data_IF_608287464593
#
_entry.id   IF_608287464593
#
_cell.length_a   1.000
_cell.length_b   1.000
_cell.length_c   1.000
_cell.angle_alpha   90.00
_cell.angle_beta   90.00
_cell.angle_gamma   90.00
#
_symmetry.space_group_name_H-M   'P 1'
#
loop_
_entity.id
_entity.type
_entity.pdbx_description
1 polymer ?
#
# COMPACT_ATOMS: atom_id res chain seq x y z
N UNK A 1 2.48 -1.57 -19.74
CA UNK A 1 2.20 -2.95 -17.91
C UNK A 1 1.10 -3.78 -18.22
N UNK A 2 0.07 -4.02 -19.61
CA UNK A 2 -1.04 -4.77 -19.46
C UNK A 2 -0.76 -5.43 -20.07
N UNK A 3 0.51 -5.73 -20.93
CA UNK A 3 0.94 -7.16 -21.67
C UNK A 3 1.12 -8.62 -20.96
N UNK A 4 1.12 -8.42 -19.55
CA UNK A 4 1.43 -9.72 -18.63
C UNK A 4 0.31 -10.44 -18.55
N UNK A 5 -0.90 -9.75 -17.74
CA UNK A 5 -2.28 -10.51 -17.84
C UNK A 5 -3.35 -10.40 -18.35
N UNK A 6 -3.29 -9.86 -20.19
CA UNK A 6 -4.17 -10.72 -20.80
C UNK A 6 -3.07 -11.37 -21.88
N UNK A 7 -3.49 -12.46 -22.30
CA UNK A 7 -2.12 -13.03 -23.46
C UNK A 7 -3.87 -13.63 -24.08
N UNK A 8 -2.94 -14.13 -25.43
CA UNK A 8 -3.95 -14.38 -26.44
C UNK A 8 -4.01 -16.07 -26.48
N UNK A 9 -4.89 -16.89 -26.49
CA UNK A 9 -4.71 -18.91 -26.01
C UNK A 9 -5.60 -19.54 -26.97
N UNK A 10 -5.23 -20.59 -26.99
CA UNK A 10 -6.45 -20.92 -28.10
C UNK A 10 -7.67 -21.70 -27.05
N UNK A 11 -9.03 -21.52 -27.43
CA UNK A 11 -9.95 -21.44 -26.92
C UNK A 11 -9.96 -22.85 -26.87
N UNK A 12 -10.01 -23.87 -25.06
CA UNK A 12 -10.11 -25.00 -24.86
C UNK A 12 -11.38 -25.80 -25.32
N UNK A 13 -12.71 -25.01 -25.78
CA UNK A 13 -13.75 -25.53 -26.18
C UNK A 13 -13.85 -25.31 -27.80
N UNK A 14 -12.84 -24.78 -28.49
CA UNK A 14 -12.59 -24.40 -29.97
C UNK A 14 -11.29 -24.18 -30.54
N UNK A 15 -10.37 -25.51 -30.40
CA UNK A 15 -9.43 -24.82 -30.54
C UNK A 15 -8.19 -24.44 -31.43
N UNK A 16 -9.37 -24.32 -32.91
CA UNK A 16 -8.98 -23.64 -33.90
C UNK A 16 -9.52 -21.95 -33.79
N UNK A 17 -10.19 -21.60 -32.78
CA UNK A 17 -10.57 -20.50 -32.03
C UNK A 17 -9.08 -19.70 -31.06
N UNK A 18 -8.68 -18.52 -31.73
CA UNK A 18 -8.30 -18.19 -30.69
C UNK A 18 -9.14 -16.69 -29.62
N UNK A 19 -8.81 -16.77 -28.60
CA UNK A 19 -9.13 -16.27 -27.39
C UNK A 19 -8.20 -15.12 -26.73
N UNK A 20 -9.01 -13.99 -26.23
CA UNK A 20 -8.00 -13.11 -25.20
C UNK A 20 -8.36 -13.76 -24.05
N UNK A 21 -7.63 -14.26 -22.49
CA UNK A 21 -7.65 -14.52 -21.65
C UNK A 21 -7.00 -13.68 -20.85
N UNK A 22 -7.30 -13.55 -19.52
CA UNK A 22 -7.03 -12.91 -18.03
C UNK A 22 -6.03 -14.15 -18.03
N UNK A 23 -5.15 -13.46 -17.17
CA UNK A 23 -4.47 -14.38 -16.23
C UNK A 23 -5.60 -14.04 -14.80
N UNK A 24 -5.87 -14.96 -14.46
CA UNK A 24 -6.60 -14.63 -12.66
C UNK A 24 -5.92 -14.49 -11.40
N UNK A 25 -4.81 -15.31 -11.50
CA UNK A 25 -3.65 -15.22 -10.42
C UNK A 25 -2.72 -13.92 -10.74
N UNK A 26 -2.61 -13.41 -11.84
CA UNK A 26 -1.90 -11.96 -12.01
C UNK A 26 -3.07 -10.73 -11.52
N UNK A 27 -4.43 -11.22 -12.07
CA UNK A 27 -5.01 -10.00 -12.04
C UNK A 27 -5.44 -9.45 -10.88
N UNK A 28 -5.33 -7.84 -10.51
CA UNK A 28 -5.78 -7.65 -9.14
C UNK A 28 -7.39 -6.93 -9.02
N UNK A 29 -8.07 -7.23 -10.30
CA UNK A 29 -9.12 -6.92 -10.08
C UNK A 29 -10.07 -5.03 -9.94
N UNK A 30 -8.29 -4.63 -10.52
CA UNK A 30 -8.65 -3.04 -10.51
C UNK A 30 -9.53 -2.28 -11.49
N UNK A 31 -10.49 -3.31 -12.41
CA UNK A 31 -11.72 -2.92 -13.21
C UNK A 31 -11.31 -1.62 -14.13
N UNK A 32 -9.57 -1.41 -14.40
CA UNK A 32 -9.35 -0.97 -15.33
C UNK A 32 -9.59 -0.54 -16.92
N UNK A 33 -9.18 -2.52 -17.09
CA UNK A 33 -9.43 -3.21 -18.24
C UNK A 33 -11.04 -2.50 -19.14
N UNK A 34 -12.04 -2.51 -18.02
CA UNK A 34 -13.59 -2.27 -18.11
C UNK A 34 -13.79 -1.61 -18.44
N UNK A 35 -13.21 -0.43 -17.68
CA UNK A 35 -13.42 1.17 -17.95
C UNK A 35 -12.81 2.04 -19.11
N UNK A 36 -11.57 1.22 -19.20
CA UNK A 36 -10.72 1.40 -20.77
C UNK A 36 -12.30 1.61 -22.47
N UNK A 37 -12.86 0.68 -22.40
CA UNK A 37 -13.41 0.78 -23.30
C UNK A 37 -12.73 -0.11 -24.41
N UNK A 38 -11.90 -0.61 -24.18
CA UNK A 38 -10.89 -0.87 -25.15
C UNK A 38 -10.83 -2.26 -26.09
N UNK A 39 -12.40 -3.18 -25.15
CA UNK A 39 -12.51 -4.15 -25.96
C UNK A 39 -13.66 -3.98 -26.83
N UNK A 40 -13.34 -4.44 -28.13
CA UNK A 40 -14.37 -3.74 -29.52
C UNK A 40 -15.33 -4.56 -29.83
N UNK A 41 -15.77 -5.94 -28.99
CA UNK A 41 -16.73 -6.31 -29.13
C UNK A 41 -17.43 -6.47 -27.75
N UNK A 42 -16.80 -5.70 -26.38
CA UNK A 42 -17.44 -5.72 -25.56
C UNK A 42 -17.64 -6.63 -24.45
N UNK A 43 -16.48 -7.70 -24.50
CA UNK A 43 -16.49 -9.15 -24.02
C UNK A 43 -15.80 -8.92 -22.93
N UNK A 44 -15.38 -8.04 -22.34
CA UNK A 44 -14.81 -8.14 -20.64
C UNK A 44 -15.80 -7.67 -19.58
N UNK A 45 -16.11 -8.47 -19.04
CA UNK A 45 -16.95 -9.03 -17.60
C UNK A 45 -16.31 -9.03 -16.91
N UNK A 46 -16.55 -8.45 -15.55
CA UNK A 46 -16.80 -8.14 -14.13
C UNK A 46 -17.49 -9.82 -13.22
N UNK A 47 -16.56 -11.19 -13.34
CA UNK A 47 -17.31 -11.93 -12.61
C UNK A 47 -17.98 -11.70 -11.26
N UNK A 48 -18.80 -12.14 -10.12
CA UNK A 48 -18.86 -11.48 -8.99
C UNK A 48 -17.76 -12.10 -8.19
N UNK A 49 -17.43 -11.58 -7.43
CA UNK A 49 -16.27 -12.39 -6.47
C UNK A 49 -16.71 -12.44 -5.39
N UNK A 50 -15.62 -13.33 -4.63
CA UNK A 50 -16.49 -13.81 -3.47
C UNK A 50 -15.13 -13.68 -2.42
N UNK A 51 -15.26 -13.85 -1.13
CA UNK A 51 -13.65 -14.03 -0.01
C UNK A 51 -12.85 -14.92 -0.26
N UNK A 52 -11.69 -15.28 -0.58
CA UNK A 52 -10.70 -14.02 -0.24
C UNK A 52 -10.53 -13.06 -1.59
N UNK A 53 -11.01 -13.23 -2.97
CA UNK A 53 -10.80 -12.53 -3.88
C UNK A 53 -11.08 -11.14 -4.39
N UNK A 54 -12.34 -10.93 -3.19
CA UNK A 54 -13.10 -9.43 -3.47
C UNK A 54 -12.15 -8.59 -3.04
N UNK A 55 -11.10 -8.97 -2.13
CA UNK A 55 -10.02 -8.33 -1.20
C UNK A 55 -8.97 -7.83 -2.49
N UNK A 56 -8.87 -8.30 -3.62
CA UNK A 56 -8.31 -7.65 -4.39
C UNK A 56 -8.96 -6.56 -4.89
N UNK A 57 -10.05 -6.35 -5.12
CA UNK A 57 -11.02 -5.10 -5.56
C UNK A 57 -11.33 -3.97 -5.25
N UNK A 58 -10.85 -4.36 -3.56
CA UNK A 58 -10.93 -3.60 -2.20
C UNK A 58 -9.74 -2.78 -2.43
N UNK A 59 -8.22 -3.51 -2.56
CA UNK A 59 -7.25 -2.67 -2.52
C UNK A 59 -6.98 -2.41 -3.57
N UNK A 60 -7.71 -2.11 -4.78
CA UNK A 60 -6.73 -1.87 -6.35
C UNK A 60 -7.55 -1.55 -6.90
N UNK A 61 -9.02 -1.05 -7.02
CA UNK A 61 -9.93 -0.65 -7.33
C UNK A 61 -10.32 1.05 -6.92
N UNK A 62 -9.98 1.79 -7.56
CA UNK A 62 -10.01 3.41 -6.83
C UNK A 62 -11.62 3.90 -7.05
N UNK A 63 -12.22 3.51 -7.51
CA UNK A 63 -13.96 4.05 -7.64
C UNK A 63 -14.33 2.94 -6.66
N UNK A 64 -13.82 1.77 -5.48
CA UNK A 64 -14.83 0.32 -4.63
C UNK A 64 -13.99 1.50 -3.60
N UNK A 65 -15.48 1.78 -2.55
CA UNK A 65 -15.54 2.50 -1.44
C UNK A 65 -15.24 1.14 -0.91
N UNK A 66 -13.76 1.07 -0.05
CA UNK A 66 -13.71 0.30 1.06
C UNK A 66 -14.54 -0.34 1.93
N UNK A 67 -15.51 -1.59 2.41
CA UNK A 67 -15.84 -1.59 3.03
C UNK A 67 -15.59 -1.18 4.73
N UNK A 68 -14.08 -1.37 5.14
CA UNK A 68 -13.92 -1.61 6.76
C UNK A 68 -14.12 0.09 6.88
N UNK A 69 -13.50 0.91 5.94
CA UNK A 69 -13.05 2.06 6.19
C UNK A 69 -14.18 3.10 5.71
N UNK A 70 -14.43 3.26 4.87
CA UNK A 70 -15.51 3.48 3.86
C UNK A 70 -15.18 4.95 3.17
N UNK A 71 -13.67 4.70 2.64
CA UNK A 71 -12.91 5.00 2.18
C UNK A 71 -12.30 4.76 0.41
N UNK A 72 -12.83 5.32 -0.27
CA UNK A 72 -12.70 5.10 -2.00
C UNK A 72 -10.76 4.23 -1.86
N UNK A 73 -10.79 4.14 -2.95
CA UNK A 73 -9.34 3.57 -3.85
C UNK A 73 -8.85 2.42 -2.55
N UNK A 74 -7.67 2.49 -1.84
CA UNK A 74 -7.19 1.59 -1.38
C UNK A 74 -7.90 1.35 0.02
N UNK A 75 -9.16 2.19 0.14
CA UNK A 75 -9.32 2.56 1.90
C UNK A 75 -8.35 2.97 2.78
N UNK A 76 -7.69 3.51 2.39
CA UNK A 76 -6.69 4.46 3.33
C UNK A 76 -6.39 5.67 3.20
N UNK A 77 -6.93 6.80 4.13
CA UNK A 77 -6.71 7.87 4.29
C UNK A 77 -5.04 7.68 4.11
N UNK A 78 -4.83 8.55 3.21
CA UNK A 78 -2.95 8.78 3.05
C UNK A 78 -2.72 9.80 4.24
N UNK A 79 -1.85 9.40 5.31
CA UNK A 79 -1.35 10.14 5.98
C UNK A 79 -0.73 11.21 5.96
N UNK A 80 -0.81 11.97 4.65
CA UNK A 80 0.19 13.35 4.40
C UNK A 80 -1.49 14.27 4.52
N UNK A 81 -2.51 13.57 4.33
CA UNK A 81 -3.50 14.41 4.55
C UNK A 81 -4.40 14.11 6.38
N UNK A 82 -3.98 13.57 7.08
CA UNK A 82 -4.66 13.02 8.64
C UNK A 82 -4.04 14.14 9.77
N UNK A 83 -2.88 15.28 8.78
CA UNK A 83 -2.24 16.37 10.05
C UNK A 83 -3.56 16.79 10.69
N UNK A 84 -4.86 17.21 9.76
CA UNK A 84 -5.75 17.42 10.99
C UNK A 84 -6.49 16.32 12.16
N UNK A 85 -6.17 15.50 12.39
CA UNK A 85 -6.42 14.56 13.14
C UNK A 85 -5.80 14.61 14.76
N UNK A 86 -4.36 15.09 13.94
CA UNK A 86 -3.29 15.27 15.45
C UNK A 86 -2.61 14.03 15.84
N UNK A 87 -2.69 13.33 14.79
CA UNK A 87 -2.07 11.63 14.78
C UNK A 87 -0.42 11.57 14.99
N UNK A 88 0.34 13.03 14.16
CA UNK A 88 1.33 13.14 14.54
C UNK A 88 1.68 14.38 15.19
N UNK A 89 2.12 14.03 16.58
CA UNK A 89 2.81 15.15 17.28
C UNK A 89 4.57 15.34 16.85
N UNK A 90 4.86 16.05 17.54
CA UNK A 90 6.41 16.89 17.62
C UNK A 90 7.04 15.60 18.11
N UNK A 91 7.95 15.09 17.74
CA UNK A 91 9.36 14.46 18.03
C UNK A 91 8.67 13.12 17.29
N UNK A 92 7.59 12.57 16.81
CA UNK A 92 7.26 11.18 16.20
C UNK A 92 7.30 11.42 14.49
N UNK A 93 7.38 10.73 13.87
CA UNK A 93 6.92 10.29 12.52
C UNK A 93 6.02 9.24 12.46
N UNK A 94 5.14 9.67 11.50
CA UNK A 94 3.83 9.11 10.69
C UNK A 94 4.96 8.22 9.43
N UNK A 95 4.74 6.76 9.30
CA UNK A 95 5.34 6.71 8.38
C UNK A 95 4.13 5.52 7.69
N UNK A 96 4.50 5.87 6.24
CA UNK A 96 3.25 4.83 5.46
C UNK A 96 4.20 3.77 4.36
N UNK A 97 4.52 2.42 4.22
CA UNK A 97 5.39 2.09 3.39
C UNK A 97 4.18 1.37 2.33
N UNK A 98 4.06 1.84 0.95
CA UNK A 98 3.45 1.73 -0.57
C UNK A 98 3.42 0.91 -0.59
N UNK A 99 3.62 -0.57 -0.44
CA UNK A 99 3.80 -2.06 -1.44
C UNK A 99 3.41 -2.02 -2.49
N UNK A 100 4.10 -2.50 -3.79
CA UNK A 100 3.51 -2.38 -4.87
C UNK A 100 2.80 -1.35 -5.57
N UNK A 101 3.99 -0.02 -5.43
CA UNK A 101 3.62 0.93 -6.05
C UNK A 101 5.14 0.74 -6.60
N UNK A 102 5.89 1.58 -7.98
CA UNK A 102 4.78 1.72 -9.37
C UNK A 102 4.07 0.91 -9.73
N UNK A 103 2.62 0.48 -9.66
CA UNK A 103 1.83 -0.27 -10.69
C UNK A 103 2.72 -2.22 -11.01
N UNK A 104 3.41 -2.32 -10.03
CA UNK A 104 3.78 -3.67 -9.92
C UNK A 104 2.97 -4.93 -9.30
N UNK A 105 2.52 -4.24 -8.05
CA UNK A 105 1.23 -4.94 -7.00
C UNK A 105 2.35 -5.62 -6.23
N UNK A 106 1.22 -6.31 -5.23
CA UNK A 106 2.16 -7.21 -4.60
C UNK A 106 1.36 -8.07 -3.94
N UNK A 107 1.55 -8.89 -3.06
CA UNK A 107 0.94 -10.49 -2.43
C UNK A 107 0.61 -10.06 -1.02
N UNK A 108 -0.39 -10.21 -0.35
CA UNK A 108 -0.79 -9.84 0.96
C UNK A 108 0.47 -10.63 1.98
N UNK A 109 1.30 -11.96 1.30
CA UNK A 109 2.43 -12.62 2.27
C UNK A 109 3.58 -11.89 2.09
N UNK A 110 4.09 -10.68 1.17
CA UNK A 110 5.14 -9.65 0.58
C UNK A 110 4.94 -8.43 1.77
N UNK A 111 3.53 -8.08 2.03
CA UNK A 111 3.05 -7.29 3.00
C UNK A 111 3.13 -7.99 4.63
N UNK A 112 2.95 -9.31 4.63
CA UNK A 112 3.11 -9.85 6.17
C UNK A 112 4.45 -9.64 6.20
N UNK A 113 5.46 -9.85 5.63
CA UNK A 113 6.96 -9.81 5.61
C UNK A 113 7.51 -8.77 6.45
N UNK A 114 7.00 -7.88 5.38
CA UNK A 114 7.24 -6.25 5.92
C UNK A 114 6.87 -6.26 7.66
N UNK A 115 5.47 -6.42 7.57
CA UNK A 115 4.77 -5.95 8.85
C UNK A 115 5.96 -6.74 10.12
N UNK A 116 5.90 -7.94 9.85
CA UNK A 116 6.37 -9.27 11.06
C UNK A 116 7.83 -8.15 11.03
N UNK A 117 8.88 -7.87 9.85
CA UNK A 117 10.06 -7.04 10.25
C UNK A 117 10.34 -6.19 11.47
N UNK A 118 9.13 -5.05 10.48
CA UNK A 118 8.53 -3.99 11.96
C UNK A 118 7.94 -4.58 13.47
N UNK A 119 7.30 -5.52 13.28
CA UNK A 119 6.67 -6.00 14.58
C UNK A 119 7.90 -6.50 15.40
N UNK A 120 9.01 -6.93 14.97
CA UNK A 120 10.15 -7.84 15.57
C UNK A 120 11.12 -6.79 16.69
N UNK A 121 10.81 -4.86 15.72
CA UNK A 121 11.56 -4.01 16.36
C UNK A 121 10.61 -3.25 17.31
N UNK A 122 9.20 -3.78 17.44
CA UNK A 122 8.35 -2.61 18.69
C UNK A 122 7.30 -2.07 18.10
N UNK A 123 7.00 -2.41 16.32
CA UNK A 123 6.41 -1.11 15.65
C UNK A 123 4.91 -1.82 16.36
N UNK A 124 4.44 -1.08 16.36
CA UNK A 124 2.41 -1.01 16.25
C UNK A 124 1.97 0.02 14.92
N UNK A 125 0.86 -0.83 14.75
CA UNK A 125 0.37 -0.52 13.40
C UNK A 125 -1.08 0.42 13.57
N UNK A 126 -1.20 1.26 12.46
CA UNK A 126 -2.25 2.17 12.33
C UNK A 126 -3.46 1.18 12.51
N UNK A 127 -4.61 1.59 13.72
CA UNK A 127 -5.69 0.68 13.29
C UNK A 127 -7.14 0.66 12.57
N UNK A 128 -7.11 1.76 12.06
CA UNK A 128 -8.09 2.18 11.13
C UNK A 128 -7.17 2.00 9.77
N UNK A 129 -6.03 1.19 9.54
CA UNK A 129 -5.54 0.74 8.28
C UNK A 129 -6.42 -0.43 7.85
N UNK A 130 -7.07 -0.74 5.84
CA UNK A 130 -7.36 -2.00 6.10
C UNK A 130 -6.44 -3.23 6.01
N UNK A 131 -5.00 -2.83 6.04
CA UNK A 131 -4.24 -4.26 6.13
C UNK A 131 -4.18 -4.36 7.35
N UNK A 132 -3.93 -3.53 8.48
CA UNK A 132 -4.20 -4.03 9.78
C UNK A 132 -5.37 -4.68 10.07
N UNK A 133 -6.01 -4.66 9.42
CA UNK A 133 -7.50 -5.58 10.13
C UNK A 133 -7.67 -6.80 9.59
N UNK A 134 -6.68 -7.00 8.82
CA UNK A 134 -6.30 -8.30 7.54
C UNK A 134 -5.22 -9.44 8.47
N UNK A 135 -4.87 -8.23 9.78
CA UNK A 135 -4.16 -8.93 11.16
C UNK A 135 -4.83 -10.04 11.78
N UNK A 136 -4.40 -11.33 11.93
CA UNK A 136 -4.93 -11.98 13.23
C UNK A 136 -4.06 -11.80 14.22
N UNK A 137 -2.85 -11.23 14.03
CA UNK A 137 -1.91 -10.83 15.04
C UNK A 137 -1.35 -9.82 15.35
N UNK A 138 -1.82 -8.38 15.40
CA UNK A 138 -1.06 -7.25 15.42
C UNK A 138 0.30 -7.38 16.57
N UNK A 139 0.36 -8.14 17.37
CA UNK A 139 1.57 -7.73 18.19
C UNK A 139 2.80 -7.93 17.34
N UNK A 140 2.60 -9.26 16.30
CA UNK A 140 3.90 -9.86 15.28
C UNK A 140 3.44 -9.51 14.44
N UNK A 141 2.15 -8.68 13.28
CA UNK A 141 2.04 -8.33 11.98
C UNK A 141 1.45 -9.64 11.21
N UNK A 142 1.27 -10.56 11.79
CA UNK A 142 0.79 -11.44 10.94
C UNK A 142 -0.77 -11.62 10.50
N UNK A 143 -0.37 -11.78 9.24
CA UNK A 143 -1.48 -11.60 8.17
C UNK A 143 -2.12 -13.13 8.57
N UNK A 144 -4.10 -13.08 8.18
CA UNK A 144 -4.57 -14.49 7.69
C UNK A 144 -4.11 -15.05 6.50
N UNK A 145 -3.48 -16.19 6.77
CA UNK A 145 -2.67 -17.09 5.68
C UNK A 145 -3.98 -17.19 4.93
N UNK A 146 -5.39 -17.66 4.97
CA UNK A 146 -6.16 -17.52 3.60
C UNK A 146 -6.19 -16.57 2.78
N UNK A 147 -5.52 -15.66 2.90
CA UNK A 147 -5.05 -14.09 1.84
C UNK A 147 -4.08 -13.88 1.30
N UNK A 148 -3.50 -14.24 2.10
CA UNK A 148 -1.67 -14.13 1.32
C UNK A 148 -1.12 -14.24 0.41
N UNK A 149 -2.26 -15.12 -0.45
CA UNK A 149 -1.51 -15.69 -2.25
C UNK A 149 -2.57 -14.41 -2.61
N UNK A 150 -3.26 -13.38 -2.24
CA UNK A 150 -4.48 -12.61 -3.00
C UNK A 150 -3.21 -11.29 -3.57
N UNK A 151 -3.27 -10.71 -4.58
CA UNK A 151 -2.65 -10.22 -5.14
C UNK A 151 -3.71 -9.05 -5.63
N UNK A 152 -2.80 -7.66 -5.15
CA UNK A 152 -3.47 -6.79 -5.25
C UNK A 152 -2.42 -5.17 -5.76
N UNK A 153 -3.64 -4.15 -5.89
CA UNK A 153 -2.12 -3.12 -7.01
C UNK A 153 -1.37 -2.35 -5.74
N UNK A 154 -2.21 -2.29 -4.54
CA UNK A 154 -1.46 -1.67 -3.47
C UNK A 154 -1.55 -1.99 -2.39
N UNK A 155 -0.68 -2.45 -1.51
CA UNK A 155 -0.86 -2.75 0.45
C UNK A 155 -0.24 -1.34 0.72
N UNK A 156 -0.91 -0.99 2.29
CA UNK A 156 0.16 0.20 2.95
C UNK A 156 -0.13 -0.15 4.06
N UNK A 157 1.22 -0.47 4.62
CA UNK A 157 1.75 -0.84 6.28
C UNK A 157 1.94 0.85 6.75
N UNK A 158 0.92 1.17 7.59
CA UNK A 158 1.27 2.41 8.11
C UNK A 158 1.60 2.68 9.61
N UNK A 159 2.53 3.37 10.49
CA UNK A 159 2.43 3.04 11.45
C UNK A 159 3.10 4.56 11.80
N UNK A 160 3.46 4.52 13.33
CA UNK A 160 3.94 5.83 14.00
C UNK A 160 5.14 5.65 14.91
N UNK A 161 6.22 6.26 14.67
CA UNK A 161 7.49 5.92 15.67
C UNK A 161 8.03 7.36 16.29
N UNK A 162 8.81 6.98 17.34
CA UNK A 162 9.69 7.89 17.95
C UNK A 162 10.89 8.59 16.64
N UNK A 163 11.33 9.53 16.52
CA UNK A 163 12.35 10.40 15.83
C UNK A 163 13.31 9.00 15.99
N UNK A 164 13.81 9.01 16.65
CA UNK A 164 14.71 7.76 17.48
C UNK A 164 15.39 6.61 16.43
N UNK A 165 13.78 6.49 16.68
CA UNK A 165 13.57 4.49 16.25
C UNK A 165 13.62 5.21 14.43
N UNK A 166 14.01 5.70 13.48
CA UNK A 166 14.08 6.18 12.31
C UNK A 166 15.29 5.62 11.57
N UNK A 167 16.43 5.48 12.34
CA UNK A 167 17.87 5.02 11.97
C UNK A 167 17.16 3.05 11.81
N UNK A 168 16.79 2.81 13.06
CA UNK A 168 16.76 1.31 13.17
C UNK A 168 15.40 1.07 12.09
N UNK A 169 14.48 1.13 11.53
CA UNK A 169 13.43 1.77 10.59
C UNK A 169 14.22 1.10 9.78
N UNK A 170 14.84 1.79 9.26
CA UNK A 170 15.43 2.10 7.57
C UNK A 170 16.33 0.85 7.42
N UNK A 171 17.45 0.20 9.04
CA UNK A 171 17.74 -0.97 8.78
C UNK A 171 16.87 -2.21 8.85
N UNK A 172 15.58 -2.24 9.16
CA UNK A 172 14.44 -3.25 9.11
C UNK A 172 14.51 -3.12 7.84
N UNK A 173 14.04 -2.04 6.94
CA UNK A 173 13.61 -1.78 5.61
C UNK A 173 14.48 -2.55 4.39
N UNK A 174 15.74 -2.09 4.97
CA UNK A 174 16.90 -2.76 4.09
C UNK A 174 17.06 -4.30 3.79
N UNK A 175 16.75 -4.88 5.13
CA UNK A 175 16.65 -6.37 5.15
C UNK A 175 15.54 -6.84 4.37
N UNK A 176 14.74 -6.51 4.87
CA UNK A 176 13.16 -7.03 4.28
C UNK A 176 12.79 -6.84 2.55
N UNK A 177 13.68 -5.80 2.20
CA UNK A 177 13.47 -5.19 0.92
C UNK A 177 14.40 -6.82 0.22
N UNK A 178 15.16 -6.97 0.36
CA UNK A 178 15.47 -8.51 -0.42
C UNK A 178 15.24 -9.56 -0.61
N UNK A 179 14.17 -9.38 0.35
CA UNK A 179 13.17 -10.64 1.11
C UNK A 179 12.18 -11.07 0.04
N UNK A 180 11.56 -9.71 -0.55
CA UNK A 180 9.38 -9.32 -0.58
C UNK A 180 9.90 -9.81 -2.63
N UNK A 181 9.21 -10.00 -2.83
CA UNK A 181 9.29 -10.22 -4.36
C UNK A 181 7.99 -9.10 -5.09
N UNK A 182 8.20 -8.12 -4.47
CA UNK A 182 7.83 -6.55 -4.99
C UNK A 182 8.35 -5.56 -4.29
N UNK A 183 8.01 -4.51 -5.37
CA UNK A 183 8.89 -2.49 -4.81
C UNK A 183 7.89 -2.20 -3.49
N UNK A 184 9.00 -1.16 -3.19
CA UNK A 184 7.70 -0.27 -2.06
C UNK A 184 7.94 1.16 -1.75
N UNK A 185 7.49 1.99 -1.38
CA UNK A 185 7.88 3.12 -1.36
C UNK A 185 7.54 3.39 0.42
N UNK A 186 8.64 4.24 0.92
CA UNK A 186 8.28 5.20 2.14
C UNK A 186 7.72 6.52 2.43
N UNK A 187 7.05 6.35 2.66
CA UNK A 187 6.50 7.95 3.27
C UNK A 187 6.98 8.41 4.64
N UNK A 188 7.49 9.49 4.73
CA UNK A 188 7.62 9.99 6.03
C UNK A 188 7.12 11.20 6.40
N UNK A 189 6.42 11.21 7.38
CA UNK A 189 5.30 12.82 7.74
C UNK A 189 6.18 12.61 9.09
N UNK A 190 6.24 14.36 8.90
CA UNK A 190 6.69 15.16 10.34
C UNK A 190 5.80 16.34 10.11
N UNK A 191 6.03 17.15 11.69
CA UNK A 191 6.28 18.45 11.60
C UNK A 191 7.69 19.08 11.44
N UNK A 192 7.01 20.10 10.80
CA UNK A 192 8.28 21.13 10.68
C UNK A 192 8.90 21.55 11.49
N UNK A 193 10.01 21.76 12.60
CA UNK A 193 10.78 22.42 13.26
C UNK A 193 10.26 24.11 13.51
N UNK A 194 10.49 24.48 14.99
CA UNK A 194 10.48 25.87 14.78
C UNK A 194 11.38 26.31 13.84
N UNK A 195 12.44 26.04 14.00
CA UNK A 195 13.61 26.59 13.26
C UNK A 195 13.78 26.78 11.46
N UNK A 196 12.25 26.15 11.30
CA UNK A 196 12.18 25.62 9.68
C UNK A 196 12.79 24.25 9.09
N UNK A 197 13.43 23.51 9.75
CA UNK A 197 14.29 21.81 9.98
C UNK A 197 13.36 21.26 9.76
N UNK A 198 13.55 20.10 8.76
CA UNK A 198 12.70 18.88 8.59
C UNK A 198 13.65 17.72 9.06
N UNK A 199 13.24 17.72 10.77
CA UNK A 199 13.99 16.57 11.07
C UNK A 199 14.38 15.37 10.95
N UNK A 200 13.82 14.76 9.58
CA UNK A 200 14.14 12.80 8.91
C UNK A 200 15.29 13.40 8.13
N UNK A 201 15.37 14.74 7.67
CA UNK A 201 15.95 15.27 6.32
C UNK A 201 17.66 14.45 6.67
N UNK A 202 18.34 15.02 7.49
CA UNK A 202 20.02 14.92 7.63
C UNK A 202 19.85 13.41 8.04
N UNK A 203 19.19 12.54 8.71
CA UNK A 203 18.95 11.20 9.29
C UNK A 203 19.26 10.55 7.62
N UNK A 204 18.42 10.59 6.68
CA UNK A 204 18.06 10.22 5.29
C UNK A 204 19.40 10.47 4.33
N UNK A 205 20.34 11.54 4.31
CA UNK A 205 21.11 12.08 3.76
C UNK A 205 22.70 11.39 4.39
N UNK A 206 22.52 11.79 5.67
CA UNK A 206 23.70 10.75 5.65
C UNK A 206 23.73 8.98 5.72
N UNK A 207 22.37 8.55 5.55
CA UNK A 207 22.60 7.28 4.87
C UNK A 207 22.38 7.08 3.37
N UNK A 208 22.46 8.75 2.89
CA UNK A 208 22.87 8.37 1.19
C UNK A 208 21.36 7.87 0.70
N UNK A 209 20.36 8.12 1.68
CA UNK A 209 18.78 7.99 0.74
C UNK A 209 18.37 8.73 -0.06
N UNK A 210 17.91 8.22 -1.13
CA UNK A 210 17.32 8.97 -2.15
C UNK A 210 15.38 9.30 -1.25
N UNK A 211 15.58 10.99 -1.91
CA UNK A 211 14.37 11.37 -1.03
C UNK A 211 13.60 12.43 -2.84
N UNK A 212 12.48 12.14 -2.75
CA UNK A 212 12.01 12.81 -3.61
C UNK A 212 12.07 14.53 -3.18
N UNK A 213 12.16 14.98 -4.59
CA UNK A 213 11.80 16.80 -4.53
C UNK A 213 10.54 17.27 -4.05
N UNK A 214 10.16 16.28 -4.67
CA UNK A 214 8.08 16.18 -4.73
C UNK A 214 7.64 15.80 -3.89
N UNK A 215 8.10 16.23 -2.52
CA UNK A 215 7.61 16.06 -1.57
C UNK A 215 6.08 16.99 -1.28
N UNK A 216 5.35 16.36 -0.57
CA UNK A 216 3.86 17.06 -0.25
C UNK A 216 4.14 18.29 1.03
N UNK A 217 4.28 19.00 0.46
CA UNK A 217 3.42 19.97 1.99
C UNK A 217 2.35 20.42 2.26
N UNK A 218 1.88 19.69 3.56
CA UNK A 218 0.62 19.93 4.30
C UNK A 218 0.48 21.36 5.06
N UNK A 219 0.02 22.25 4.30
CA UNK A 219 0.01 23.67 5.31
C UNK A 219 -0.79 23.59 6.47
N UNK A 220 -1.48 21.90 6.92
CA UNK A 220 -2.50 22.13 7.91
C UNK A 220 -3.83 22.64 8.14
N UNK A 221 -4.16 22.52 7.00
CA UNK A 221 -5.64 22.89 6.59
C UNK A 221 -6.50 22.69 7.70
N UNK A 222 -7.40 23.53 8.53
CA UNK A 222 -7.83 23.18 9.24
C UNK A 222 -8.00 22.77 11.29
N UNK A 223 -6.56 22.80 11.19
CA UNK A 223 -6.15 21.96 12.81
C UNK A 223 -4.88 23.02 13.26
N UNK A 224 -5.27 24.56 14.02
CA UNK A 224 -4.20 24.94 14.84
C UNK A 224 -3.40 24.07 15.94
N UNK A 225 -2.99 22.95 15.59
CA UNK A 225 -1.96 22.13 16.34
C UNK A 225 -1.14 22.58 16.77
N UNK A 226 -0.30 23.27 15.99
CA UNK A 226 0.65 24.57 15.90
C UNK A 226 1.23 24.44 17.68
N UNK A 227 0.35 25.01 18.07
CA UNK A 227 0.63 25.03 20.02
C UNK A 227 0.34 24.13 20.61
N UNK A 228 0.32 22.79 20.25
CA UNK A 228 0.63 21.73 21.36
C UNK A 228 1.95 20.85 21.39
#
# INVERSE_FOLDING_TARGET
MWGGIMRFERDPKRPQRVICAIDEDECVECSVCLRSGCCPTDALYQPELEWPRILRKNFSDPLKVHPETRIPGRGTEEMKTNEVTGRFPRGKFGMALELGRPGVGTRFRDAEKVAMALAEIGIGFEENNPLTKLMVDRKTGRIDPRVLDEKVLSAIVEFLIPEEMLPRVLDVLDRVSREVDTVFVGDIITRVAKDGSVPYIDVLRKRNRFMSINGKSNVGLGWPLANV
#
